data_IF_422776510646
#
_entry.id   IF_422776510646
#
_cell.length_a   1.000
_cell.length_b   1.000
_cell.length_c   1.000
_cell.angle_alpha   90.00
_cell.angle_beta   90.00
_cell.angle_gamma   90.00
#
_symmetry.space_group_name_H-M   'P 1'
#
loop_
_entity.id
_entity.type
_entity.pdbx_description
1 polymer ?
#
# COMPACT_ATOMS: atom_id res chain seq x y z
N UNK A 1 -3.81 -11.28 14.37
CA UNK A 1 -4.96 -11.44 13.74
C UNK A 1 -4.19 -10.95 12.19
N UNK A 2 -4.77 -11.46 11.32
CA UNK A 2 -4.43 -10.83 9.61
C UNK A 2 -4.78 -9.47 9.58
N UNK A 3 -4.39 -8.46 8.79
CA UNK A 3 -4.01 -7.44 8.94
C UNK A 3 -3.86 -6.84 7.04
N UNK A 4 -4.76 -6.04 6.51
CA UNK A 4 -4.08 -5.01 5.22
C UNK A 4 -4.00 -4.11 5.78
N UNK A 5 -2.59 -3.40 5.38
CA UNK A 5 -2.18 -2.27 6.19
C UNK A 5 -1.67 -1.26 4.55
N UNK A 6 -2.40 -0.30 4.20
CA UNK A 6 -2.09 0.70 3.22
C UNK A 6 -1.32 1.63 3.83
N UNK A 7 -0.23 1.64 2.92
CA UNK A 7 0.35 3.13 3.13
C UNK A 7 0.25 4.10 1.68
N UNK A 8 0.40 5.07 2.25
CA UNK A 8 -0.34 6.15 1.10
C UNK A 8 -0.03 7.64 1.17
N UNK A 9 0.63 8.36 0.49
CA UNK A 9 1.28 9.59 0.27
C UNK A 9 2.27 9.54 -1.27
N UNK A 10 2.49 10.80 -1.29
CA UNK A 10 3.73 11.18 -1.87
C UNK A 10 4.93 10.85 -2.41
N UNK A 11 5.54 10.44 -3.14
CA UNK A 11 6.74 10.36 -3.33
C UNK A 11 8.04 11.39 -2.07
N UNK A 12 8.77 10.88 -2.02
CA UNK A 12 9.84 11.58 -1.19
C UNK A 12 9.54 11.94 0.17
N UNK A 13 8.16 11.42 0.83
CA UNK A 13 7.92 11.55 2.04
C UNK A 13 8.63 10.07 3.21
N UNK A 14 9.13 9.58 2.76
CA UNK A 14 9.85 8.71 3.44
C UNK A 14 9.13 7.36 3.56
N UNK A 15 7.61 7.26 2.82
CA UNK A 15 6.82 6.08 2.66
C UNK A 15 7.15 4.88 2.53
N UNK A 16 8.11 4.92 1.59
CA UNK A 16 8.44 3.19 1.18
C UNK A 16 9.27 2.57 2.16
N UNK A 17 10.07 3.25 2.56
CA UNK A 17 11.82 3.37 3.95
C UNK A 17 10.56 2.57 5.33
N UNK A 18 9.52 3.17 5.57
CA UNK A 18 8.63 3.27 6.50
C UNK A 18 7.59 1.65 6.47
N UNK A 19 7.14 1.63 5.12
CA UNK A 19 6.81 0.49 4.84
C UNK A 19 7.38 -0.75 5.11
N UNK A 20 8.59 -0.61 4.39
CA UNK A 20 9.75 -1.78 4.37
C UNK A 20 10.40 -1.84 5.75
N UNK A 21 10.61 -1.09 6.28
CA UNK A 21 10.51 -1.38 8.10
C UNK A 21 9.45 -1.78 8.34
N UNK A 22 8.54 -1.48 8.62
CA UNK A 22 7.27 -2.49 9.39
C UNK A 22 7.57 -4.14 8.66
N UNK A 23 7.66 -4.03 7.29
CA UNK A 23 7.54 -4.97 6.39
C UNK A 23 8.28 -6.11 7.64
N UNK A 24 9.35 -5.80 7.76
CA UNK A 24 10.61 -6.51 7.95
C UNK A 24 10.79 -6.93 9.68
N UNK A 25 9.96 -5.71 10.22
CA UNK A 25 9.81 -5.77 12.10
C UNK A 25 8.73 -7.34 12.08
N UNK A 26 7.64 -7.06 11.27
CA UNK A 26 6.21 -8.17 11.40
C UNK A 26 6.70 -9.10 10.58
N UNK A 27 7.34 -9.16 9.57
CA UNK A 27 7.79 -10.72 9.03
C UNK A 27 6.40 -10.96 8.06
N UNK A 28 6.05 -9.63 7.26
CA UNK A 28 5.09 -9.59 6.53
C UNK A 28 5.86 -8.95 5.13
N UNK A 29 4.65 -9.25 3.91
CA UNK A 29 5.28 -9.01 2.67
C UNK A 29 4.67 -7.67 2.20
N UNK A 30 5.57 -6.24 1.81
CA UNK A 30 4.71 -5.17 0.97
C UNK A 30 5.41 -5.31 -0.36
N UNK A 31 4.20 -5.09 -0.78
CA UNK A 31 4.26 -4.73 -2.31
C UNK A 31 3.94 -3.09 -3.04
N UNK A 32 4.77 -2.82 -3.39
CA UNK A 32 4.57 -1.61 -3.79
C UNK A 32 4.49 -1.09 -5.36
N UNK A 33 3.11 -0.17 -5.56
CA UNK A 33 2.77 -0.29 -6.72
C UNK A 33 3.96 0.55 -7.71
N UNK A 34 5.02 1.71 -7.36
CA UNK A 34 5.77 1.68 -8.42
C UNK A 34 6.78 0.61 -8.73
N UNK A 35 7.46 -0.52 -7.90
CA UNK A 35 8.07 -1.57 -8.55
C UNK A 35 7.43 -2.56 -9.44
N UNK A 36 5.87 -2.78 -9.21
CA UNK A 36 5.04 -3.76 -10.07
C UNK A 36 5.06 -2.69 -11.41
N UNK A 37 5.04 -1.16 -11.54
CA UNK A 37 4.91 -0.59 -12.48
C UNK A 37 6.08 -0.73 -13.53
N UNK A 38 7.10 -0.39 -12.63
CA UNK A 38 8.26 -0.51 -13.30
C UNK A 38 8.83 -1.53 -13.90
N UNK A 39 8.44 -2.71 -13.59
CA UNK A 39 8.85 -4.36 -13.90
C UNK A 39 7.79 -4.47 -14.99
N UNK A 40 6.63 -3.86 -15.38
CA UNK A 40 5.71 -3.72 -16.03
C UNK A 40 6.11 -2.84 -17.53
N UNK A 41 7.29 -1.86 -17.28
CA UNK A 41 7.67 -1.35 -18.21
C UNK A 41 9.04 -1.80 -18.92
N UNK A 42 10.04 -2.72 -18.31
CA UNK A 42 11.17 -3.65 -18.59
C UNK A 42 10.23 -4.79 -19.63
N UNK A 43 9.17 -4.90 -19.14
CA UNK A 43 8.74 -6.81 -19.83
C UNK A 43 8.52 -6.24 -21.14
N UNK A 44 8.37 -7.34 -22.04
CA UNK A 44 8.45 -7.75 -23.30
C UNK A 44 7.17 -6.96 -23.82
N UNK A 45 6.06 -6.96 -22.78
CA UNK A 45 5.07 -7.01 -22.93
C UNK A 45 4.64 -5.43 -22.97
N UNK A 46 5.25 -4.28 -22.59
CA UNK A 46 5.28 -3.41 -22.35
C UNK A 46 4.41 -2.80 -23.55
N UNK A 47 4.64 -3.05 -25.23
CA UNK A 47 3.73 -2.17 -25.76
C UNK A 47 2.41 -2.50 -25.49
N UNK A 48 1.77 -3.79 -25.56
CA UNK A 48 0.63 -3.93 -25.23
C UNK A 48 0.22 -3.35 -24.17
N UNK A 49 0.72 -3.02 -22.96
CA UNK A 49 0.17 -2.74 -21.74
C UNK A 49 0.29 -1.18 -21.98
N UNK A 50 0.99 -0.47 -22.57
CA UNK A 50 1.32 1.36 -22.56
C UNK A 50 -0.05 1.67 -23.70
N UNK A 51 -0.81 0.79 -23.73
CA UNK A 51 -2.33 1.51 -24.74
C UNK A 51 -3.24 1.65 -23.78
N UNK A 52 -2.58 1.13 -22.38
CA UNK A 52 -3.99 1.31 -21.01
C UNK A 52 -3.15 2.02 -20.16
N UNK A 53 -4.01 2.84 -19.50
CA UNK A 53 -2.95 3.53 -18.05
C UNK A 53 -2.24 3.06 -17.24
N UNK A 54 -1.03 2.97 -16.80
CA UNK A 54 -0.31 2.20 -16.48
C UNK A 54 -0.57 2.23 -14.86
N UNK A 55 -1.25 2.91 -14.39
CA UNK A 55 -1.87 2.97 -12.79
C UNK A 55 -2.98 2.45 -12.71
N UNK A 56 -3.89 1.92 -13.43
CA UNK A 56 -4.71 0.45 -13.29
C UNK A 56 -4.04 -0.61 -13.54
N UNK A 57 -2.95 -0.66 -14.08
CA UNK A 57 -2.35 -1.73 -14.08
C UNK A 57 -2.08 -2.21 -12.72
N UNK A 58 -0.68 -1.37 -12.21
CA UNK A 58 -0.63 -1.10 -10.91
C UNK A 58 -1.40 -1.37 -9.76
N UNK A 59 -2.69 -0.66 -9.80
CA UNK A 59 -3.77 -0.89 -8.61
C UNK A 59 -4.47 -2.51 -9.10
N UNK A 60 -4.54 -2.88 -9.89
CA UNK A 60 -5.02 -4.25 -10.37
C UNK A 60 -3.80 -5.68 -9.82
N UNK A 61 -2.99 -5.21 -10.33
CA UNK A 61 -1.87 -6.02 -9.64
C UNK A 61 -1.81 -5.73 -7.94
N UNK A 62 -1.79 -5.07 -7.38
CA UNK A 62 -1.60 -4.77 -5.61
C UNK A 62 -2.91 -5.55 -5.27
N UNK A 63 -4.19 -5.58 -5.67
CA UNK A 63 -5.52 -5.83 -5.55
C UNK A 63 -5.60 -7.68 -5.69
N UNK A 64 -4.64 -8.02 -6.38
CA UNK A 64 -4.40 -9.43 -6.76
C UNK A 64 -3.81 -10.00 -5.55
N UNK A 65 -1.92 -9.12 -5.35
CA UNK A 65 -1.42 -9.58 -4.76
C UNK A 65 -2.08 -10.00 -3.04
N UNK A 66 -2.75 -8.51 -2.85
CA UNK A 66 -3.27 -8.55 -1.65
C UNK A 66 -4.51 -10.03 -1.08
N UNK A 67 -5.37 -10.14 -2.78
CA UNK A 67 -6.47 -11.08 -2.12
C UNK A 67 -5.60 -12.68 -2.23
N UNK A 68 -4.62 -12.67 -2.95
CA UNK A 68 -3.77 -13.98 -2.55
C UNK A 68 -3.34 -14.28 -0.94
N UNK A 69 -2.67 -13.06 -0.52
CA UNK A 69 -2.60 -12.84 0.61
C UNK A 69 -3.41 -13.39 1.87
N UNK A 70 -4.48 -12.59 1.83
CA UNK A 70 -5.07 -12.92 2.46
C UNK A 70 -6.18 -13.89 2.25
N UNK A 71 -6.31 -14.53 1.15
CA UNK A 71 -7.27 -16.41 0.97
C UNK A 71 -5.94 -16.83 1.99
N UNK A 72 -4.91 -16.72 2.09
CA UNK A 72 -4.12 -17.65 3.03
C UNK A 72 -3.85 -17.32 4.32
N UNK A 73 -4.38 -16.46 4.69
CA UNK A 73 -4.49 -15.78 5.77
C UNK A 73 -3.57 -15.22 6.65
N UNK A 74 -2.62 -14.63 5.69
CA UNK A 74 -1.55 -13.76 5.33
C UNK A 74 -1.69 -12.30 5.60
N UNK A 75 -0.82 -11.43 6.67
CA UNK A 75 -1.39 -10.09 6.33
C UNK A 75 -0.15 -9.30 5.18
N UNK A 76 -0.26 -8.14 4.93
CA UNK A 76 0.06 -7.75 3.73
C UNK A 76 0.32 -6.33 3.81
N UNK A 77 0.85 -5.76 3.33
CA UNK A 77 1.36 -4.29 3.26
C UNK A 77 1.22 -3.86 1.39
N UNK A 78 0.75 -3.26 1.29
CA UNK A 78 0.18 -2.28 0.18
C UNK A 78 1.31 -0.90 0.46
N UNK A 79 1.59 -0.56 -0.85
CA UNK A 79 2.49 0.40 -0.72
C UNK A 79 2.22 1.01 -2.06
N UNK A 80 0.98 2.73 -1.73
CA UNK A 80 1.31 3.54 -3.26
C UNK A 80 1.15 4.95 -3.29
N UNK A 81 1.55 5.58 -4.34
CA UNK A 81 1.50 7.13 -4.31
C UNK A 81 0.41 7.84 -3.89
N UNK A 82 -0.48 7.48 -4.22
CA UNK A 82 -1.92 8.00 -3.95
C UNK A 82 -2.92 7.11 -4.08
N UNK A 83 -3.80 7.56 -3.15
CA UNK A 83 -4.92 5.64 -3.29
C UNK A 83 -6.46 7.14 -3.23
N UNK A 84 -7.24 6.69 -4.44
CA UNK A 84 -7.96 7.05 -4.78
C UNK A 84 -8.98 7.00 -3.88
N UNK A 85 -10.00 7.24 -3.19
CA UNK A 85 -11.30 7.18 -2.30
C UNK A 85 -11.80 5.76 -2.74
N UNK A 86 -11.72 5.24 -4.23
CA UNK A 86 -12.71 4.01 -4.98
C UNK A 86 -11.72 3.19 -4.67
N UNK A 87 -10.14 3.66 -4.61
CA UNK A 87 -9.38 2.54 -4.05
C UNK A 87 -9.34 1.79 -2.89
N UNK A 88 -9.82 3.15 -2.43
CA UNK A 88 -8.85 2.39 -0.70
C UNK A 88 -10.73 1.84 -0.35
N UNK A 89 -11.88 2.29 -0.68
CA UNK A 89 -12.93 1.11 -0.66
C UNK A 89 -12.75 -0.16 -0.95
N UNK A 90 -12.35 0.06 -2.22
CA UNK A 90 -12.49 -1.81 -3.00
C UNK A 90 -11.50 -2.54 -1.73
N UNK A 91 -9.98 -2.18 -1.37
CA UNK A 91 -9.01 -2.45 -0.55
C UNK A 91 -9.90 -2.69 1.17
N UNK A 92 -10.83 -1.95 1.34
CA UNK A 92 -11.64 -2.40 2.42
C UNK A 92 -12.51 -3.00 2.29
N UNK A 93 -13.17 -3.26 1.28
CA UNK A 93 -14.08 -4.25 1.30
C UNK A 93 -13.23 -5.48 1.21
N UNK A 94 -11.61 -5.85 0.26
CA UNK A 94 -11.67 -6.80 0.32
C UNK A 94 -11.31 -7.32 1.74
N UNK A 95 -10.94 -6.33 2.98
CA UNK A 95 -10.17 -6.80 4.10
C UNK A 95 -11.52 -7.29 4.85
N UNK A 96 -12.53 -6.31 4.66
CA UNK A 96 -13.79 -7.50 4.87
C UNK A 96 -14.25 -8.68 4.99
N UNK A 97 -13.83 -9.02 3.14
CA UNK A 97 -14.28 -9.81 3.29
C UNK A 97 -13.84 -11.29 3.93
N UNK A 98 -12.38 -11.12 3.79
CA UNK A 98 -11.40 -11.95 4.73
C UNK A 98 -11.51 -11.87 5.91
N UNK A 99 -12.37 -10.99 6.81
CA UNK A 99 -12.12 -10.73 8.34
C UNK A 99 -10.69 -10.09 8.42
N UNK A 100 -10.06 -9.51 7.76
CA UNK A 100 -8.73 -9.40 7.44
C UNK A 100 -8.65 -7.47 8.18
N UNK A 101 -8.05 -7.29 9.66
CA UNK A 101 -7.94 -6.23 10.38
C UNK A 101 -7.56 -4.74 9.36
N UNK A 102 -7.81 -3.51 9.13
CA UNK A 102 -7.72 -2.74 8.04
C UNK A 102 -7.11 -1.42 9.02
N UNK A 103 -5.74 -0.78 8.26
CA UNK A 103 -5.17 0.08 8.61
C UNK A 103 -4.68 0.86 7.87
N UNK A 104 -4.80 2.04 7.15
CA UNK A 104 -4.09 3.31 6.70
C UNK A 104 -3.20 3.81 7.26
N UNK A 105 -2.44 4.05 6.60
CA UNK A 105 -1.25 5.29 6.95
C UNK A 105 -0.79 6.11 5.88
N UNK A 106 -1.00 7.15 6.16
CA UNK A 106 -0.75 8.01 5.44
C UNK A 106 0.68 8.50 5.61
N UNK A 107 1.27 9.67 5.04
CA UNK A 107 2.33 10.13 5.07
C UNK A 107 2.17 11.79 4.28
N UNK A 108 2.28 12.65 5.43
CA UNK A 108 2.26 13.89 4.63
C UNK A 108 3.79 14.54 4.83
N UNK A 109 4.04 15.40 3.93
CA UNK A 109 5.43 15.99 4.20
C UNK A 109 4.85 17.14 3.60
N UNK A 110 5.36 18.28 4.24
CA UNK A 110 5.58 19.49 4.17
C UNK A 110 7.06 20.31 4.19
N UNK A 111 7.83 19.71 5.03
CA UNK A 111 9.27 19.69 4.99
C UNK A 111 9.93 18.54 5.88
N UNK A 112 11.18 18.67 5.61
CA UNK A 112 11.77 17.36 6.16
C UNK A 112 11.81 16.49 7.60
N UNK A 113 11.82 17.83 8.43
CA UNK A 113 11.62 17.72 9.78
C UNK A 113 10.38 17.65 10.58
N UNK A 114 9.68 18.30 10.07
CA UNK A 114 8.48 18.21 10.38
C UNK A 114 8.16 16.75 9.83
N UNK A 115 8.07 16.42 8.74
CA UNK A 115 7.53 15.40 8.48
C UNK A 115 7.62 14.13 9.06
N UNK A 116 8.97 14.04 9.64
CA UNK A 116 9.21 12.92 10.67
C UNK A 116 8.19 12.85 11.31
N UNK A 117 8.01 14.00 12.20
CA UNK A 117 7.31 13.93 13.46
C UNK A 117 5.39 13.72 13.10
N UNK A 118 5.00 14.30 12.10
CA UNK A 118 3.81 14.01 11.36
C UNK A 118 3.17 12.21 11.51
N UNK A 119 4.44 11.82 10.42
CA UNK A 119 4.49 10.23 10.55
C UNK A 119 4.52 9.44 11.71
N UNK A 120 5.27 9.92 12.61
CA UNK A 120 4.85 9.18 13.79
C UNK A 120 3.86 9.01 14.57
N UNK A 121 3.32 10.61 14.70
CA UNK A 121 1.61 10.71 14.91
C UNK A 121 0.92 9.73 14.21
N UNK A 122 0.96 9.93 13.08
CA UNK A 122 -0.36 9.48 12.01
C UNK A 122 -0.27 8.07 12.55
N UNK A 123 0.51 7.26 12.61
CA UNK A 123 1.37 5.51 13.11
C UNK A 123 0.55 5.75 14.21
N UNK A 124 0.24 6.20 15.02
CA UNK A 124 -0.03 6.27 16.68
C UNK A 124 -1.65 6.10 16.42
N UNK A 125 -2.23 7.22 15.59
CA UNK A 125 -3.49 7.26 15.69
C UNK A 125 -4.19 6.46 14.96
N UNK A 126 -3.83 5.82 13.98
CA UNK A 126 -4.50 4.93 13.20
C UNK A 126 -5.22 3.43 14.29
N UNK A 127 -4.24 3.04 14.77
CA UNK A 127 -5.14 2.04 15.81
C UNK A 127 -5.53 2.49 16.53
N UNK A 128 -5.95 3.37 16.94
CA UNK A 128 -6.90 3.86 18.21
C UNK A 128 -7.93 4.09 17.44
N UNK A 129 -7.88 4.91 16.52
CA UNK A 129 -9.01 5.50 15.81
C UNK A 129 -9.90 4.24 14.66
N UNK A 130 -9.16 3.42 13.90
CA UNK A 130 -10.12 3.00 12.63
C UNK A 130 -10.15 1.43 13.09
N UNK A 131 -10.13 1.33 14.25
CA UNK A 131 -10.49 -0.86 14.33
C UNK A 131 -11.85 -0.92 15.45
#
# INVERSE_FOLDING_TARGET
MMKLIVFSGLPGTGKSTLAESLAKTLGIPVFAKDWLEASLLRSELTPSIAEKPLGFAGYDLLTTLAQRQLKLEQSVILDSVASTETVRKAWRALADQYKAGWRVIECICTDESLHRSRLQLRERRIPAGTN
#
